data_IF_190881068401
#
_entry.id   IF_190881068401
#
_cell.length_a   1.000
_cell.length_b   1.000
_cell.length_c   1.000
_cell.angle_alpha   90.00
_cell.angle_beta   90.00
_cell.angle_gamma   90.00
#
_symmetry.space_group_name_H-M   'P 1'
#
loop_
_entity.id
_entity.type
_entity.pdbx_description
1 polymer ?
#
# COMPACT_ATOMS: atom_id res chain seq x y z
N UNK A 1 23.79 11.78 14.09
CA UNK A 1 22.67 12.18 14.97
C UNK A 1 23.30 13.71 15.12
N UNK A 2 22.19 14.34 14.52
CA UNK A 2 22.44 15.92 15.27
C UNK A 2 21.36 16.05 16.39
N UNK A 3 20.48 15.27 16.16
CA UNK A 3 19.61 14.90 17.35
C UNK A 3 18.13 15.19 16.75
N UNK A 4 17.58 15.25 15.73
CA UNK A 4 16.33 15.44 14.67
C UNK A 4 16.37 14.00 14.18
N UNK A 5 15.56 13.71 13.68
CA UNK A 5 15.42 12.48 13.03
C UNK A 5 14.33 13.20 11.73
N UNK A 6 14.92 13.41 10.47
CA UNK A 6 14.64 13.40 9.55
C UNK A 6 14.97 12.77 8.17
N UNK A 7 14.87 13.31 6.98
CA UNK A 7 14.74 12.83 5.52
C UNK A 7 16.50 12.17 5.53
N UNK A 8 17.06 13.03 5.84
CA UNK A 8 18.84 12.71 5.61
C UNK A 8 19.17 11.58 6.73
N UNK A 9 18.32 11.37 7.72
CA UNK A 9 19.06 10.11 8.74
C UNK A 9 18.09 9.01 7.84
N UNK A 10 17.03 8.79 7.58
CA UNK A 10 16.19 7.56 6.45
C UNK A 10 16.88 7.84 5.27
N UNK A 11 17.34 8.56 4.56
CA UNK A 11 18.41 8.68 3.50
C UNK A 11 19.80 7.87 3.71
N UNK A 12 20.67 8.44 4.72
CA UNK A 12 21.67 7.93 5.50
C UNK A 12 21.42 6.17 5.82
N UNK A 13 20.58 6.07 6.28
CA UNK A 13 20.14 4.57 6.62
C UNK A 13 20.03 3.46 5.09
N UNK A 14 19.23 4.02 4.48
CA UNK A 14 18.72 3.16 3.33
C UNK A 14 20.17 3.43 2.24
N UNK A 15 20.90 4.26 2.62
CA UNK A 15 21.74 3.98 1.57
C UNK A 15 23.51 3.45 2.21
N UNK A 16 22.94 3.16 3.81
CA UNK A 16 24.01 2.11 4.42
C UNK A 16 23.73 0.83 4.10
N UNK A 17 22.46 0.46 4.14
CA UNK A 17 21.78 -0.96 3.88
C UNK A 17 22.58 -1.24 2.28
N UNK A 18 21.98 -0.20 1.52
CA UNK A 18 22.36 -0.63 0.08
C UNK A 18 23.61 -0.99 0.00
N UNK A 19 24.84 0.03 0.10
CA UNK A 19 26.33 -0.34 0.30
C UNK A 19 26.75 -2.06 0.99
N UNK A 20 25.66 -2.10 2.33
CA UNK A 20 26.31 -3.62 3.30
C UNK A 20 27.25 -2.66 4.22
N UNK A 21 27.73 -1.76 4.71
CA UNK A 21 28.35 -1.15 5.25
C UNK A 21 28.18 -1.44 6.95
N UNK A 22 28.55 -2.37 7.53
CA UNK A 22 27.79 -3.00 9.01
C UNK A 22 28.26 -2.19 9.87
N UNK A 23 28.39 -0.87 10.10
CA UNK A 23 28.45 -0.06 11.38
C UNK A 23 27.56 -0.24 12.33
N UNK A 24 27.01 -0.68 12.83
CA UNK A 24 26.31 -0.72 14.46
C UNK A 24 26.01 0.13 14.48
N UNK A 25 26.53 1.54 13.65
CA UNK A 25 25.91 3.07 14.17
C UNK A 25 24.26 2.92 13.56
N UNK A 26 24.05 1.82 12.39
CA UNK A 26 23.25 2.05 11.52
C UNK A 26 21.99 0.67 11.99
N UNK A 27 22.57 0.04 12.71
CA UNK A 27 21.88 -1.13 13.24
C UNK A 27 20.89 -0.54 14.18
N UNK A 28 19.74 -0.19 13.83
CA UNK A 28 18.75 1.02 15.01
C UNK A 28 17.59 0.07 15.96
N UNK A 29 17.25 -1.18 15.33
CA UNK A 29 16.91 -2.29 16.28
C UNK A 29 17.51 -3.23 16.40
N UNK A 30 18.87 -3.00 16.66
CA UNK A 30 19.98 -3.53 17.66
C UNK A 30 19.54 -5.56 17.79
N UNK A 31 19.35 -6.16 16.34
CA UNK A 31 19.35 -7.55 16.08
C UNK A 31 21.34 -7.46 15.59
N UNK A 32 21.93 -6.83 15.25
CA UNK A 32 23.34 -6.96 14.78
C UNK A 32 23.36 -7.41 13.16
N UNK A 33 22.19 -6.98 12.76
CA UNK A 33 22.20 -7.10 11.15
C UNK A 33 21.85 -5.80 10.59
N UNK A 34 22.42 -5.28 9.34
CA UNK A 34 22.14 -4.10 9.12
C UNK A 34 21.24 -4.64 7.34
N UNK A 35 19.29 -4.36 7.60
CA UNK A 35 18.80 -4.62 6.43
C UNK A 35 17.13 -3.50 6.70
N UNK A 36 16.11 -4.11 6.01
CA UNK A 36 15.24 -3.71 5.86
C UNK A 36 14.83 -3.52 6.86
N UNK A 37 14.93 -4.29 8.08
CA UNK A 37 14.53 -4.26 9.62
C UNK A 37 14.49 -3.32 9.87
N UNK A 38 15.44 -2.97 10.10
CA UNK A 38 16.18 -1.15 10.63
C UNK A 38 15.62 -0.63 10.04
N UNK A 39 15.14 0.14 8.78
CA UNK A 39 14.40 0.75 7.97
C UNK A 39 13.34 0.49 8.86
N UNK A 40 12.20 -0.18 8.67
CA UNK A 40 11.04 -0.44 8.91
C UNK A 40 10.82 -0.43 10.81
N UNK A 41 11.98 -0.36 11.44
CA UNK A 41 11.88 0.16 13.01
C UNK A 41 12.17 1.35 12.59
N UNK A 42 13.28 1.86 12.12
CA UNK A 42 13.27 3.49 11.95
C UNK A 42 11.91 4.44 11.97
N UNK A 43 11.66 3.78 10.64
CA UNK A 43 9.95 4.48 10.34
C UNK A 43 9.04 4.47 11.46
N UNK A 44 8.76 3.48 11.77
CA UNK A 44 7.56 3.16 12.35
C UNK A 44 7.75 3.30 14.24
N UNK A 45 8.34 2.70 14.66
CA UNK A 45 9.69 2.95 15.92
C UNK A 45 10.13 4.64 16.41
N UNK A 46 10.72 4.71 15.46
CA UNK A 46 11.40 6.24 16.10
C UNK A 46 10.66 7.33 15.09
N UNK A 47 10.26 7.33 14.09
CA UNK A 47 9.72 8.45 12.98
C UNK A 47 8.01 8.17 13.53
N UNK A 48 7.52 7.50 13.88
CA UNK A 48 6.01 6.97 13.94
C UNK A 48 5.28 7.65 12.48
N UNK A 49 5.73 7.16 11.21
CA UNK A 49 5.11 7.26 9.99
C UNK A 49 4.57 5.87 9.28
N UNK A 50 4.68 5.93 8.01
CA UNK A 50 4.40 5.03 7.28
C UNK A 50 5.40 5.00 6.25
N UNK A 51 5.96 3.77 5.68
CA UNK A 51 5.99 3.36 4.54
C UNK A 51 5.42 4.11 3.60
N UNK A 52 5.86 4.95 2.47
CA UNK A 52 5.38 5.97 1.64
C UNK A 52 5.06 7.40 2.04
N UNK A 53 5.15 7.55 3.45
CA UNK A 53 5.22 8.70 3.53
C UNK A 53 6.58 9.98 3.29
N UNK A 54 6.71 10.52 2.08
CA UNK A 54 7.65 10.72 1.15
C UNK A 54 8.33 12.04 1.98
N UNK A 55 7.53 12.75 2.53
CA UNK A 55 7.62 14.12 3.20
C UNK A 55 7.95 14.20 4.56
N UNK A 56 7.92 13.15 4.79
CA UNK A 56 7.79 12.66 6.88
C UNK A 56 6.68 13.78 7.78
N UNK A 57 5.81 14.00 7.17
CA UNK A 57 4.88 14.42 7.53
C UNK A 57 3.63 13.85 8.63
N UNK A 58 4.01 12.83 8.29
CA UNK A 58 3.17 11.23 9.79
C UNK A 58 2.04 10.58 8.92
N UNK A 59 1.91 11.00 7.39
CA UNK A 59 0.64 10.18 6.52
C UNK A 59 1.20 9.78 5.44
N UNK A 60 0.98 8.95 4.95
CA UNK A 60 1.06 8.55 3.61
C UNK A 60 -0.38 8.35 2.63
N UNK A 61 -0.66 9.45 2.06
CA UNK A 61 -1.45 9.82 1.25
C UNK A 61 -1.14 10.15 0.17
N UNK A 62 -2.08 11.14 -0.95
CA UNK A 62 -1.71 11.48 -2.49
C UNK A 62 -0.81 12.29 -2.76
N UNK A 63 -0.68 13.36 -1.48
CA UNK A 63 0.03 14.24 -1.45
C UNK A 63 1.43 13.74 -2.06
N UNK A 64 1.99 12.14 -1.24
CA UNK A 64 3.02 12.11 -1.22
C UNK A 64 3.25 11.21 -2.66
N UNK A 65 2.39 10.64 -2.92
CA UNK A 65 2.66 10.23 -4.85
C UNK A 65 2.92 10.93 -5.47
N UNK A 66 1.67 12.62 -5.47
CA UNK A 66 2.35 13.32 -6.38
C UNK A 66 3.30 13.92 -6.15
N UNK A 67 3.85 13.71 -5.14
CA UNK A 67 5.88 14.52 -4.74
C UNK A 67 6.28 13.37 -5.55
N UNK A 68 6.40 12.02 -5.33
CA UNK A 68 7.42 10.56 -5.36
C UNK A 68 7.21 11.37 -7.39
N UNK A 69 5.88 11.09 -7.83
CA UNK A 69 5.47 11.26 -9.31
C UNK A 69 6.04 12.19 -10.35
N UNK A 70 6.49 13.11 -9.27
CA UNK A 70 6.85 14.78 -9.76
C UNK A 70 8.24 14.78 -9.66
N UNK A 71 8.74 13.87 -9.09
CA UNK A 71 10.56 13.57 -9.58
C UNK A 71 11.22 12.98 -10.73
N UNK A 72 10.30 12.25 -11.27
CA UNK A 72 10.03 11.06 -12.60
C UNK A 72 10.98 10.15 -12.55
N UNK A 73 11.36 9.31 -11.63
CA UNK A 73 12.14 8.40 -11.79
C UNK A 73 11.53 7.30 -11.25
N UNK A 74 10.14 7.03 -11.28
CA UNK A 74 9.42 6.18 -11.71
C UNK A 74 9.71 4.91 -13.12
N UNK A 75 10.10 3.50 -12.66
CA UNK A 75 10.71 3.03 -13.48
C UNK A 75 11.39 3.06 -14.48
N UNK A 76 12.14 4.51 -14.55
CA UNK A 76 12.67 4.60 -15.72
C UNK A 76 14.30 4.26 -15.98
N UNK A 77 15.30 4.45 -16.59
CA UNK A 77 16.49 3.74 -16.88
C UNK A 77 17.83 4.10 -16.27
N UNK A 78 18.12 4.98 -15.19
CA UNK A 78 18.79 5.22 -14.36
C UNK A 78 18.86 4.42 -13.11
N UNK A 79 19.96 3.80 -12.95
CA UNK A 79 20.18 2.86 -11.79
C UNK A 79 20.62 4.12 -10.66
N UNK A 80 19.98 3.65 -9.24
CA UNK A 80 20.42 4.21 -8.21
C UNK A 80 20.27 5.97 -7.36
N UNK A 81 19.25 6.23 -8.75
CA UNK A 81 18.96 8.40 -8.69
C UNK A 81 18.14 8.43 -7.59
N UNK A 82 16.98 7.02 -7.39
CA UNK A 82 16.09 7.24 -6.21
C UNK A 82 16.47 7.25 -4.72
N UNK A 83 16.28 8.12 -3.89
CA UNK A 83 15.96 8.23 -2.65
C UNK A 83 14.68 8.13 -1.67
N UNK A 84 14.40 8.14 -0.55
CA UNK A 84 13.27 8.29 0.24
C UNK A 84 12.46 9.15 -0.43
N UNK A 85 12.35 10.17 -0.57
CA UNK A 85 11.70 11.51 -0.60
C UNK A 85 11.30 11.28 -2.60
N UNK A 86 11.97 10.50 -3.37
CA UNK A 86 11.77 10.57 -4.44
C UNK A 86 11.31 9.18 -4.95
N UNK A 87 11.23 7.86 -3.86
CA UNK A 87 10.34 6.99 -3.80
C UNK A 87 10.55 5.54 -3.68
N UNK A 88 12.04 5.93 -3.61
CA UNK A 88 12.71 4.38 -3.10
C UNK A 88 12.69 3.92 -1.14
N UNK A 89 11.19 3.39 -1.22
CA UNK A 89 10.90 2.86 -0.05
C UNK A 89 11.30 1.47 0.20
N UNK A 90 12.03 0.54 -0.23
CA UNK A 90 12.58 -0.52 -0.20
C UNK A 90 14.28 -0.54 -0.20
N UNK A 91 14.43 0.82 -0.06
CA UNK A 91 15.95 1.12 0.01
C UNK A 91 17.16 0.22 -1.29
N UNK A 92 16.45 0.02 -2.09
CA UNK A 92 17.54 -0.75 -3.58
C UNK A 92 17.88 0.69 -4.21
N UNK A 93 17.54 2.26 -4.18
CA UNK A 93 18.22 3.24 -4.97
C UNK A 93 17.37 3.44 -6.28
N UNK A 94 16.11 2.41 -6.69
CA UNK A 94 15.18 2.66 -7.82
C UNK A 94 13.92 3.03 -7.37
N UNK A 95 13.14 4.07 -7.67
CA UNK A 95 11.18 3.79 -7.42
C UNK A 95 11.06 3.18 -8.47
N UNK A 96 10.47 1.65 -7.70
CA UNK A 96 9.88 1.01 -9.00
C UNK A 96 8.26 0.49 -8.62
N UNK A 97 7.65 -0.15 -8.72
CA UNK A 97 6.71 -0.91 -8.64
C UNK A 97 6.92 -1.91 -7.21
N UNK A 98 8.36 -2.10 -6.90
CA UNK A 98 8.23 -2.88 -5.79
C UNK A 98 8.31 -1.96 -4.24
N UNK A 99 8.85 -0.55 -4.92
CA UNK A 99 8.57 0.25 -3.37
C UNK A 99 6.96 0.73 -3.34
N UNK A 100 6.04 0.78 -4.28
CA UNK A 100 4.67 1.18 -3.89
C UNK A 100 4.46 -0.40 -3.55
N UNK A 101 4.48 -1.69 -3.72
CA UNK A 101 3.94 -2.62 -3.13
C UNK A 101 4.51 -2.75 -1.84
N UNK A 102 5.64 -2.31 -1.41
CA UNK A 102 6.17 -2.05 0.12
C UNK A 102 5.42 -1.19 0.78
N UNK A 103 4.79 0.00 0.17
CA UNK A 103 4.22 0.99 1.23
C UNK A 103 2.71 0.92 1.24
N UNK A 104 2.25 0.42 0.16
CA UNK A 104 0.88 -0.54 0.50
C UNK A 104 0.51 -1.52 1.31
N UNK A 105 1.63 -2.39 1.53
CA UNK A 105 1.66 -3.49 1.96
C UNK A 105 2.07 -3.15 3.40
N UNK A 106 2.17 -2.35 3.90
CA UNK A 106 2.95 -1.91 4.84
C UNK A 106 0.88 -1.44 5.75
N UNK A 107 0.23 -0.56 4.91
CA UNK A 107 -0.89 -0.24 4.83
C UNK A 107 -1.52 0.70 5.63
N UNK A 108 -0.62 1.73 5.66
CA UNK A 108 -0.58 2.96 6.01
C UNK A 108 -1.32 4.06 5.04
N UNK A 109 -1.89 3.80 4.20
CA UNK A 109 -3.00 4.73 3.31
C UNK A 109 -3.94 5.00 3.62
N UNK A 110 -4.04 6.38 3.58
CA UNK A 110 -4.71 7.67 4.01
C UNK A 110 -5.16 7.62 5.54
N UNK A 111 -4.19 6.98 6.28
CA UNK A 111 -4.36 6.70 8.13
C UNK A 111 -3.24 7.78 8.61
N UNK A 112 -3.94 8.74 9.50
CA UNK A 112 -2.88 9.73 9.91
C UNK A 112 -2.48 8.91 11.25
N UNK A 113 -1.31 8.94 11.57
CA UNK A 113 -0.82 8.15 13.00
C UNK A 113 -0.94 8.76 14.30
N UNK A 114 -1.11 10.90 14.05
CA UNK A 114 -1.52 11.84 14.75
C UNK A 114 -2.87 12.34 14.78
N UNK A 115 -4.25 11.59 13.66
CA UNK A 115 -5.38 12.34 13.64
C UNK A 115 -6.21 11.56 14.17
N UNK A 116 -7.53 12.43 14.88
CA UNK A 116 -8.54 11.60 14.88
C UNK A 116 -9.11 10.57 14.38
N UNK A 117 -9.46 8.90 14.63
CA UNK A 117 -9.95 8.16 14.00
C UNK A 117 -11.30 8.40 13.67
N UNK A 118 -11.65 9.21 12.45
CA UNK A 118 -12.87 9.70 11.76
C UNK A 118 -11.95 10.11 10.34
N UNK A 119 -10.65 9.73 9.65
CA UNK A 119 -10.49 9.65 8.26
C UNK A 119 -11.24 8.00 8.01
N UNK A 120 -12.34 8.53 7.19
CA UNK A 120 -13.03 7.73 6.56
C UNK A 120 -12.76 6.63 6.07
N UNK A 121 -12.75 5.73 6.75
CA UNK A 121 -12.98 4.27 5.58
C UNK A 121 -14.18 4.51 4.55
N UNK A 122 -13.47 4.64 3.25
CA UNK A 122 -14.53 4.78 2.07
C UNK A 122 -14.73 3.52 1.76
N UNK A 123 -15.84 2.88 2.11
CA UNK A 123 -16.11 1.50 1.46
C UNK A 123 -16.54 1.80 0.22
N UNK A 124 -15.25 1.09 -1.12
CA UNK A 124 -15.50 1.24 -2.58
C UNK A 124 -16.71 0.62 -2.57
N UNK A 125 -17.64 0.89 -3.15
CA UNK A 125 -18.37 0.62 -4.11
C UNK A 125 -18.35 -0.73 -4.53
N UNK A 126 -18.48 -2.39 -4.13
CA UNK A 126 -17.86 -3.47 -4.62
C UNK A 126 -19.16 -3.03 -6.08
N UNK A 127 -18.37 -3.88 -7.35
CA UNK A 127 -18.58 -3.61 -8.67
C UNK A 127 -19.82 -4.50 -9.02
N UNK A 128 -21.31 -3.96 -8.57
CA UNK A 128 -22.60 -4.17 -8.84
C UNK A 128 -23.02 -6.36 -8.80
N UNK A 129 -21.78 -6.52 -8.31
CA UNK A 129 -22.06 -8.26 -8.01
C UNK A 129 -22.84 -8.91 -7.42
N UNK A 130 -23.62 -7.88 -6.34
CA UNK A 130 -24.62 -8.70 -5.81
C UNK A 130 -26.14 -8.40 -6.65
N UNK A 131 -26.16 -7.48 -7.37
CA UNK A 131 -27.41 -7.72 -8.03
C UNK A 131 -27.36 -8.83 -8.86
N UNK A 132 -26.14 -8.67 -10.00
CA UNK A 132 -26.07 -9.94 -10.66
C UNK A 132 -26.92 -11.48 -10.31
N UNK A 133 -25.96 -11.88 -9.30
CA UNK A 133 -26.46 -12.88 -8.66
C UNK A 133 -27.85 -13.32 -8.37
N UNK A 134 -28.28 -12.00 -7.95
CA UNK A 134 -29.80 -12.19 -7.21
C UNK A 134 -30.53 -12.29 -8.57
N UNK A 135 -30.41 -11.04 -9.81
CA UNK A 135 -31.31 -11.40 -10.73
C UNK A 135 -31.20 -12.89 -11.54
N UNK A 136 -29.91 -13.52 -11.55
CA UNK A 136 -29.71 -14.75 -11.65
C UNK A 136 -30.51 -15.74 -11.13
N UNK A 137 -30.80 -15.39 -9.52
CA UNK A 137 -31.54 -16.75 -8.89
C UNK A 137 -32.50 -16.23 -9.18
N UNK A 138 -33.14 -14.96 -9.09
CA UNK A 138 -34.93 -14.53 -9.94
C UNK A 138 -35.11 -15.59 -10.97
N UNK A 139 -34.41 -14.99 -11.95
CA UNK A 139 -34.67 -15.41 -13.43
C UNK A 139 -34.95 -17.18 -13.30
N UNK A 140 -33.99 -17.61 -12.79
CA UNK A 140 -34.37 -19.48 -12.74
C UNK A 140 -35.69 -19.72 -12.14
N UNK A 141 -35.41 -19.01 -10.80
CA UNK A 141 -37.34 -19.57 -9.98
C UNK A 141 -38.31 -19.42 -10.91
N UNK A 142 -38.55 -17.90 -12.09
CA UNK A 142 -39.63 -17.63 -12.55
C UNK A 142 -39.39 -18.93 -14.02
N UNK A 143 -38.46 -19.33 -14.27
CA UNK A 143 -38.48 -20.15 -15.58
C UNK A 143 -38.95 -21.54 -15.11
N UNK A 144 -38.58 -21.77 -13.38
CA UNK A 144 -39.28 -22.94 -13.08
C UNK A 144 -40.53 -23.10 -12.60
N UNK A 145 -41.07 -21.80 -12.51
CA UNK A 145 -42.63 -21.63 -12.15
C UNK A 145 -43.07 -21.93 -13.61
N UNK A 146 -42.88 -21.69 -14.62
CA UNK A 146 -43.66 -21.54 -16.33
C UNK A 146 -43.38 -22.84 -16.20
N UNK A 147 -42.45 -23.69 -16.07
CA UNK A 147 -43.29 -25.66 -16.44
C UNK A 147 -44.32 -25.93 -15.76
N UNK A 148 -44.50 -25.68 -14.49
CA UNK A 148 -45.17 -26.60 -13.67
C UNK A 148 -46.73 -26.35 -14.23
N UNK A 149 -47.09 -25.90 -15.41
CA UNK A 149 -48.60 -25.57 -15.82
C UNK A 149 -49.22 -26.58 -16.19
N UNK A 150 -50.05 -27.20 -15.78
CA UNK A 150 -50.12 -28.97 -16.06
C UNK A 150 -51.29 -28.75 -17.51
N UNK A 151 -50.57 -29.75 -18.00
CA UNK A 151 -50.92 -29.50 -19.86
C UNK A 151 -52.09 -29.86 -19.69
N UNK A 152 -53.23 -29.18 -20.48
CA UNK A 152 -55.06 -29.53 -20.59
C UNK A 152 -55.14 -30.96 -21.49
N UNK A 153 -53.89 -31.77 -21.46
CA UNK A 153 -54.18 -33.08 -22.12
C UNK A 153 -55.24 -34.32 -21.45
N UNK A 154 -56.01 -34.07 -20.43
CA UNK A 154 -56.95 -35.06 -19.65
C UNK A 154 -58.29 -34.50 -19.85
N UNK A 155 -58.67 -33.83 -20.91
CA UNK A 155 -60.32 -33.31 -20.85
C UNK A 155 -60.81 -33.60 -21.99
N UNK A 156 -60.54 -34.67 -22.66
CA UNK A 156 -61.13 -35.48 -23.75
C UNK A 156 -61.20 -36.83 -23.78
N UNK A 157 -61.20 -38.19 -22.50
CA UNK A 157 -62.29 -39.18 -22.61
C UNK A 157 -63.64 -38.86 -21.78
#
# INVERSE_FOLDING_TARGET
HDGTLDLHDIELLSAAIQRNVGELAYDVNRDEQLTLADQTYWVHELQQTWLGDANLDGRFDSTDLIQVFQAGEYEDTLVGNSNWADGDWNADGDFTTADLVSAFADGGYGIDIGGDARSSISTVPEPACGHVVLLLMGGLAMLRRHRDCPSWREAQR
#
